data_IF_983154544632
#
_entry.id   IF_983154544632
#
_cell.length_a   1.000
_cell.length_b   1.000
_cell.length_c   1.000
_cell.angle_alpha   90.00
_cell.angle_beta   90.00
_cell.angle_gamma   90.00
#
_symmetry.space_group_name_H-M   'P 1'
#
loop_
_entity.id
_entity.type
_entity.pdbx_description
1 polymer ?
#
# COMPACT_ATOMS: atom_id res chain seq x y z
N UNK A 1 15.00 1.15 -13.57
CA UNK A 1 14.63 2.30 -14.62
C UNK A 1 15.83 3.45 -14.36
N UNK A 2 16.17 3.89 -15.09
CA UNK A 2 16.67 5.52 -15.11
C UNK A 2 15.48 6.57 -14.54
N UNK A 3 15.71 7.28 -13.69
CA UNK A 3 14.91 7.97 -13.25
C UNK A 3 15.29 9.41 -13.34
N UNK A 4 15.13 10.40 -13.89
CA UNK A 4 15.29 11.52 -14.51
C UNK A 4 14.94 12.48 -12.83
N UNK A 5 13.88 12.48 -12.27
CA UNK A 5 13.73 13.45 -11.10
C UNK A 5 14.77 12.70 -9.88
N UNK A 6 15.47 11.88 -10.17
CA UNK A 6 16.75 11.65 -9.11
C UNK A 6 17.93 12.00 -9.26
N UNK A 7 17.94 12.00 -11.17
CA UNK A 7 19.48 12.89 -11.93
C UNK A 7 19.67 14.20 -11.45
N UNK A 8 18.13 14.91 -11.71
CA UNK A 8 17.97 16.44 -11.56
C UNK A 8 18.13 16.81 -9.76
N UNK A 9 17.81 15.65 -9.16
CA UNK A 9 17.93 16.24 -7.95
C UNK A 9 19.00 15.77 -6.99
N UNK A 10 19.99 15.39 -7.83
CA UNK A 10 21.70 14.73 -7.59
C UNK A 10 22.00 13.82 -6.55
N UNK A 11 20.82 12.80 -6.78
CA UNK A 11 21.00 11.54 -6.16
C UNK A 11 21.85 10.49 -6.31
N UNK A 12 22.65 9.80 -5.48
CA UNK A 12 23.96 9.36 -6.18
C UNK A 12 23.45 8.29 -6.58
N UNK A 13 22.34 7.56 -5.99
CA UNK A 13 21.88 6.54 -7.29
C UNK A 13 20.57 7.20 -8.21
N UNK A 14 21.05 6.75 -9.62
CA UNK A 14 19.74 7.98 -10.35
C UNK A 14 18.57 6.56 -11.43
N UNK A 15 18.48 5.69 -10.49
CA UNK A 15 17.23 4.03 -10.79
C UNK A 15 16.58 3.89 -10.00
N UNK A 16 15.41 3.56 -10.45
CA UNK A 16 14.42 3.13 -9.41
C UNK A 16 13.47 1.99 -9.97
N UNK A 17 12.83 1.32 -9.10
CA UNK A 17 12.20 0.31 -9.50
C UNK A 17 10.79 0.81 -9.62
N UNK A 18 10.08 1.07 -10.64
CA UNK A 18 8.92 1.46 -11.09
C UNK A 18 8.04 0.80 -11.63
N UNK A 19 6.85 0.42 -11.34
CA UNK A 19 6.33 -0.61 -12.33
C UNK A 19 5.77 0.54 -13.07
N UNK A 20 5.19 -0.43 -14.39
CA UNK A 20 4.96 0.45 -15.43
C UNK A 20 3.09 0.58 -15.53
N UNK A 21 2.86 0.15 -14.35
CA UNK A 21 1.18 0.09 -14.62
C UNK A 21 0.27 1.32 -14.12
N UNK A 22 -0.74 1.99 -15.09
CA UNK A 22 -1.33 3.30 -14.80
C UNK A 22 -2.63 2.86 -13.68
N UNK A 23 -2.70 3.07 -12.85
CA UNK A 23 -2.79 3.52 -11.03
C UNK A 23 -4.58 3.71 -11.88
N UNK A 24 -4.34 4.98 -12.45
CA UNK A 24 -5.72 5.70 -12.51
C UNK A 24 -6.30 5.05 -13.70
N UNK A 25 -6.14 4.21 -14.46
CA UNK A 25 -6.72 3.34 -15.29
C UNK A 25 -7.33 2.10 -15.05
N UNK A 26 -6.68 1.86 -14.20
CA UNK A 26 -6.35 0.49 -13.01
C UNK A 26 -7.59 -0.38 -12.64
N UNK A 27 -7.92 1.50 -11.57
CA UNK A 27 -8.57 0.67 -10.18
C UNK A 27 -9.51 1.67 -10.24
N UNK A 28 -10.83 1.21 -10.40
CA UNK A 28 -12.30 2.19 -10.55
C UNK A 28 -11.80 3.53 -9.44
N UNK A 29 -11.96 4.16 -9.71
CA UNK A 29 -12.15 5.94 -9.31
C UNK A 29 -12.28 6.20 -7.50
N UNK A 30 -13.72 5.54 -7.26
CA UNK A 30 -14.64 5.83 -5.75
C UNK A 30 -13.42 4.61 -4.78
N UNK A 31 -12.36 3.70 -5.33
CA UNK A 31 -11.69 3.28 -4.47
C UNK A 31 -10.64 4.56 -4.60
N UNK A 32 -9.51 4.50 -5.81
CA UNK A 32 -8.46 4.89 -5.56
C UNK A 32 -8.15 6.34 -5.18
N UNK A 33 -9.35 7.05 -5.00
CA UNK A 33 -9.40 8.56 -3.89
C UNK A 33 -9.11 8.25 -2.39
N UNK A 34 -9.15 6.95 -2.09
CA UNK A 34 -8.20 6.64 -0.50
C UNK A 34 -7.12 6.33 -0.57
N UNK A 35 -6.77 6.05 -2.08
CA UNK A 35 -5.64 5.10 -1.95
C UNK A 35 -4.14 5.71 -1.94
N UNK A 36 -3.01 5.74 -1.58
CA UNK A 36 -1.80 6.00 -2.21
C UNK A 36 -0.91 5.01 -2.87
N UNK A 37 0.16 5.10 -3.13
CA UNK A 37 0.56 4.25 -4.24
C UNK A 37 0.43 3.09 -3.99
N UNK A 38 1.19 2.66 -2.45
CA UNK A 38 1.19 1.62 -2.21
C UNK A 38 0.16 0.77 -1.69
N UNK A 39 -1.15 1.22 -1.57
CA UNK A 39 -1.98 0.64 -1.26
C UNK A 39 -2.58 0.31 -2.85
N UNK A 40 -2.26 1.31 -3.77
CA UNK A 40 -2.81 0.70 -5.27
C UNK A 40 -1.70 -0.47 -5.98
N UNK A 41 -1.09 -0.43 -5.52
CA UNK A 41 -0.19 -1.56 -6.07
C UNK A 41 -0.41 -2.64 -5.12
N UNK A 42 -0.82 -3.10 -3.78
CA UNK A 42 -1.34 -3.77 -2.92
C UNK A 42 -2.90 -4.36 -4.05
N UNK A 43 -3.90 -3.69 -4.05
CA UNK A 43 -5.26 -3.75 -4.24
C UNK A 43 -4.61 -4.56 -5.81
N UNK A 44 -4.45 -4.45 -6.73
CA UNK A 44 -3.63 -4.52 -8.81
C UNK A 44 -3.14 -5.93 -7.93
N UNK A 45 -2.10 -6.20 -7.14
CA UNK A 45 -1.48 -7.47 -6.55
C UNK A 45 -2.50 -8.63 -6.26
N UNK A 46 -3.40 -7.90 -5.46
CA UNK A 46 -4.50 -8.90 -4.41
C UNK A 46 -5.35 -9.47 -5.50
N UNK A 47 -5.90 -8.86 -6.55
CA UNK A 47 -6.80 -8.87 -7.51
C UNK A 47 -5.67 -10.42 -8.26
N UNK A 48 -4.25 -9.93 -8.97
CA UNK A 48 -3.90 -10.96 -9.45
C UNK A 48 -3.95 -12.26 -8.46
N UNK A 49 -3.36 -12.51 -7.24
CA UNK A 49 -3.55 -13.64 -6.05
C UNK A 49 -4.84 -14.07 -6.31
N UNK A 50 -5.68 -13.52 -5.98
CA UNK A 50 -7.20 -14.33 -6.15
C UNK A 50 -6.87 -15.08 -7.85
N UNK A 51 -7.02 -14.35 -8.63
CA UNK A 51 -7.32 -14.86 -9.77
C UNK A 51 -6.32 -16.44 -10.37
N UNK A 52 -5.19 -15.70 -9.91
CA UNK A 52 -3.83 -17.41 -9.55
C UNK A 52 -4.56 -18.43 -8.46
N UNK A 53 -5.00 -18.30 -7.87
CA UNK A 53 -5.81 -18.94 -6.76
C UNK A 53 -6.77 -19.64 -7.12
N UNK A 54 -7.09 -19.53 -8.43
CA UNK A 54 -8.52 -19.94 -8.87
C UNK A 54 -9.84 -19.66 -8.07
N UNK A 55 -9.67 -18.58 -7.07
CA UNK A 55 -10.92 -17.90 -6.78
C UNK A 55 -11.65 -17.13 -7.54
N UNK A 56 -13.14 -17.01 -6.91
CA UNK A 56 -13.69 -16.07 -7.15
C UNK A 56 -14.21 -14.77 -6.20
N UNK A 57 -14.49 -13.92 -6.24
CA UNK A 57 -14.69 -12.89 -5.17
C UNK A 57 -16.19 -13.43 -4.49
N UNK A 58 -16.73 -13.95 -4.51
CA UNK A 58 -17.89 -14.73 -4.00
C UNK A 58 -17.17 -15.81 -3.15
N UNK A 59 -16.35 -16.49 -3.38
CA UNK A 59 -15.05 -17.40 -2.18
C UNK A 59 -14.77 -16.64 -1.14
N UNK A 60 -14.46 -15.56 -1.34
CA UNK A 60 -14.43 -14.55 -0.29
C UNK A 60 -14.70 -13.54 0.41
N UNK A 61 -15.77 -12.80 -0.36
CA UNK A 61 -16.41 -12.23 0.37
C UNK A 61 -17.17 -12.50 1.83
N UNK A 62 -17.24 -11.70 2.39
CA UNK A 62 -18.27 -11.94 3.74
C UNK A 62 -17.85 -13.27 4.40
N UNK A 63 -16.66 -13.67 3.78
CA UNK A 63 -16.34 -15.34 4.88
C UNK A 63 -15.66 -14.94 6.23
N UNK A 64 -16.04 -14.87 7.33
CA UNK A 64 -15.20 -14.66 8.40
C UNK A 64 -13.91 -16.08 8.83
N UNK A 65 -13.30 -16.54 7.91
CA UNK A 65 -12.39 -17.37 8.31
C UNK A 65 -11.35 -16.96 6.88
N UNK A 66 -11.75 -15.96 5.89
CA UNK A 66 -10.72 -15.34 5.02
C UNK A 66 -10.01 -14.16 5.91
N UNK A 67 -9.00 -14.17 5.87
CA UNK A 67 -8.32 -12.59 6.82
C UNK A 67 -7.30 -12.03 5.50
N UNK A 68 -6.92 -10.59 5.81
CA UNK A 68 -5.74 -9.95 4.99
C UNK A 68 -5.18 -9.41 6.54
N UNK A 69 -3.68 -9.77 5.99
CA UNK A 69 -2.65 -8.79 6.81
C UNK A 69 -1.61 -8.43 5.70
N UNK A 70 -1.54 -7.09 5.89
CA UNK A 70 -0.84 -6.34 5.09
C UNK A 70 -0.03 -5.13 5.13
N UNK A 71 0.98 -4.33 4.84
CA UNK A 71 1.19 -3.36 5.60
C UNK A 71 2.19 -2.51 4.42
N UNK A 72 2.80 -1.35 4.81
CA UNK A 72 3.81 -0.69 4.43
C UNK A 72 4.62 -0.31 5.23
N UNK A 73 6.04 -0.47 5.13
CA UNK A 73 6.94 -0.01 5.53
C UNK A 73 7.09 1.64 6.19
N UNK A 74 6.63 2.55 5.12
CA UNK A 74 6.57 3.74 5.64
C UNK A 74 5.17 4.47 5.25
N UNK A 75 4.96 5.79 5.89
CA UNK A 75 4.02 6.40 5.24
C UNK A 75 3.63 6.71 3.84
N UNK A 76 2.86 7.58 3.27
CA UNK A 76 2.66 8.41 1.77
C UNK A 76 3.54 9.58 1.78
N UNK A 77 4.71 9.65 1.50
CA UNK A 77 5.30 10.66 1.42
C UNK A 77 5.39 11.64 0.28
N UNK A 78 4.89 11.22 -0.80
CA UNK A 78 4.07 12.37 -1.97
C UNK A 78 2.62 12.46 -1.02
N UNK A 79 1.84 11.81 -1.14
CA UNK A 79 0.69 12.69 -0.35
C UNK A 79 0.92 13.30 0.97
N UNK A 80 1.90 13.28 2.01
CA UNK A 80 2.35 14.28 3.10
C UNK A 80 2.76 15.52 2.85
N UNK A 81 3.59 15.48 1.09
CA UNK A 81 4.00 16.81 0.79
C UNK A 81 3.17 17.52 -0.05
N UNK A 82 2.41 16.69 -0.50
CA UNK A 82 0.77 17.35 -1.33
C UNK A 82 0.28 18.13 -0.26
N UNK A 83 -0.41 17.31 0.76
CA UNK A 83 -1.23 18.09 2.23
C UNK A 83 -0.01 19.15 2.52
N UNK A 84 1.68 19.07 2.74
CA UNK A 84 1.87 20.38 3.36
C UNK A 84 2.27 21.00 2.51
N UNK A 85 2.46 21.07 1.49
CA UNK A 85 2.43 22.59 0.27
C UNK A 85 0.78 23.12 0.38
N UNK A 86 -0.03 22.06 0.43
CA UNK A 86 -1.46 22.79 -0.12
C UNK A 86 -2.08 23.64 1.44
N UNK A 87 -1.39 22.92 2.29
CA UNK A 87 -1.76 23.77 3.44
C UNK A 87 -0.50 25.27 3.20
N UNK A 88 0.56 25.52 3.18
CA UNK A 88 1.53 26.19 3.34
C UNK A 88 0.93 27.08 1.91
N UNK A 89 0.93 27.07 0.76
CA UNK A 89 0.26 27.66 -0.65
C UNK A 89 -0.92 28.27 -0.87
N UNK A 90 -1.99 27.30 -0.06
CA UNK A 90 -3.34 27.60 -0.08
C UNK A 90 -4.16 28.01 1.26
N UNK A 91 -4.33 26.31 1.99
CA UNK A 91 -5.30 26.84 3.41
C UNK A 91 -5.34 25.83 3.98
N UNK A 92 -5.50 24.62 5.37
CA UNK A 92 -5.81 23.65 5.37
C UNK A 92 -7.12 23.20 5.27
N UNK A 93 -8.16 24.12 4.90
CA UNK A 93 -9.48 23.33 4.22
C UNK A 93 -9.30 23.42 2.79
N UNK A 94 -8.13 23.47 2.10
CA UNK A 94 -8.44 22.89 0.62
C UNK A 94 -7.18 21.15 0.70
N UNK A 95 -7.03 20.82 1.56
CA UNK A 95 -6.08 19.58 1.67
C UNK A 95 -7.10 18.47 1.22
N UNK A 96 -8.10 19.07 1.57
CA UNK A 96 -9.52 18.21 1.25
C UNK A 96 -9.42 16.43 1.82
N UNK A 97 -10.77 15.99 2.04
CA UNK A 97 -10.75 14.69 2.90
C UNK A 97 -10.00 13.39 2.93
N UNK A 98 -9.47 13.11 1.51
CA UNK A 98 -9.12 11.69 1.54
C UNK A 98 -7.51 11.92 2.00
N UNK A 99 -6.84 12.73 1.98
CA UNK A 99 -5.12 12.81 2.50
C UNK A 99 -5.16 11.87 3.97
N UNK A 100 -5.89 12.06 4.97
CA UNK A 100 -5.70 11.38 5.99
C UNK A 100 -5.99 9.42 5.69
N UNK A 101 -6.55 8.82 4.59
CA UNK A 101 -6.45 7.49 4.32
C UNK A 101 -4.98 7.37 3.56
N UNK A 102 -4.86 8.52 2.58
CA UNK A 102 -4.24 8.03 1.61
C UNK A 102 -2.53 8.37 2.39
N UNK A 103 -2.40 9.05 3.46
CA UNK A 103 -0.79 9.34 3.98
C UNK A 103 -0.45 7.70 4.99
N UNK A 104 -1.49 7.00 5.59
CA UNK A 104 -1.72 6.06 6.60
C UNK A 104 -0.90 4.82 5.71
N UNK A 105 -0.24 3.84 6.19
CA UNK A 105 0.66 3.04 6.04
C UNK A 105 -0.54 1.49 6.17
N UNK A 106 -1.20 1.86 7.50
CA UNK A 106 -2.82 0.71 7.52
C UNK A 106 -3.54 0.83 6.53
N UNK A 107 -3.62 1.96 5.25
CA UNK A 107 -4.21 1.89 4.43
C UNK A 107 -4.58 1.22 3.28
N UNK A 108 -3.00 0.36 3.63
CA UNK A 108 -3.05 -0.95 2.42
C UNK A 108 -3.99 -1.70 3.06
N UNK A 109 -3.91 -2.25 4.14
CA UNK A 109 -5.25 -3.13 4.44
C UNK A 109 -6.82 -2.70 4.73
N UNK A 110 -6.78 -1.63 5.07
CA UNK A 110 -7.91 -0.96 5.30
C UNK A 110 -8.84 -1.33 3.72
N UNK A 111 -8.01 -0.62 2.44
CA UNK A 111 -8.61 -1.05 1.08
C UNK A 111 -8.74 -2.17 0.68
N UNK A 112 -7.60 -3.03 0.82
CA UNK A 112 -7.88 -4.61 0.82
C UNK A 112 -8.98 -5.19 1.24
N UNK A 113 -9.67 -4.76 2.46
CA UNK A 113 -10.47 -5.55 3.45
C UNK A 113 -11.91 -4.81 2.87
N UNK A 114 -12.04 -3.56 2.33
CA UNK A 114 -12.93 -2.74 1.93
C UNK A 114 -13.65 -3.18 0.62
N UNK A 115 -12.57 -3.35 -0.35
CA UNK A 115 -12.75 -3.86 -2.17
C UNK A 115 -13.01 -5.49 -1.75
N UNK A 116 -12.66 -5.87 -1.21
CA UNK A 116 -12.82 -7.45 -1.25
C UNK A 116 -13.56 -8.16 -0.68
N UNK A 117 -14.30 -7.28 0.74
CA UNK A 117 -15.23 -7.59 1.42
C UNK A 117 -14.43 -8.69 2.27
N UNK A 118 -13.20 -8.32 3.11
CA UNK A 118 -12.83 -9.20 3.87
C UNK A 118 -13.35 -8.94 5.30
N UNK A 119 -14.12 -10.36 6.06
CA UNK A 119 -14.74 -10.51 7.04
C UNK A 119 -13.83 -11.03 8.31
N UNK A 120 -12.83 -11.78 7.81
CA UNK A 120 -12.18 -12.36 8.53
C UNK A 120 -10.73 -11.15 9.26
N UNK A 121 -10.13 -11.94 9.93
CA UNK A 121 -8.95 -10.39 10.10
C UNK A 121 -8.53 -9.67 9.48
N UNK A 122 -8.20 -8.36 9.67
CA UNK A 122 -7.79 -7.58 9.17
C UNK A 122 -7.00 -6.60 9.85
N UNK A 123 -5.52 -6.65 9.64
CA UNK A 123 -5.03 -5.40 10.33
C UNK A 123 -4.10 -5.48 9.87
N UNK A 124 -2.97 -4.32 9.78
CA UNK A 124 -2.18 -3.77 9.56
C UNK A 124 -0.67 -3.79 10.28
N UNK A 125 0.62 -4.49 9.87
CA UNK A 125 1.64 -4.17 10.18
C UNK A 125 2.53 -3.21 9.38
N UNK A 126 3.25 -2.56 10.67
CA UNK A 126 4.75 -1.96 9.71
C UNK A 126 6.09 -2.28 10.94
N UNK A 127 6.96 -2.96 9.89
CA UNK A 127 8.43 -3.38 10.36
C UNK A 127 9.32 -2.85 9.80
N UNK A 128 9.31 -1.54 8.49
CA UNK A 128 9.81 -1.04 7.72
C UNK A 128 10.14 -2.18 6.55
N UNK A 129 11.19 -2.46 6.32
CA UNK A 129 11.83 -3.26 4.97
C UNK A 129 11.17 -4.87 5.13
N UNK A 130 10.76 -5.24 6.98
CA UNK A 130 10.54 -6.25 7.20
C UNK A 130 8.78 -6.56 7.43
N UNK A 131 8.04 -5.85 6.77
CA UNK A 131 6.72 -5.47 6.83
C UNK A 131 5.98 -6.64 6.44
N UNK A 132 6.47 -6.96 4.94
CA UNK A 132 5.62 -7.99 4.23
C UNK A 132 5.88 -9.70 5.09
N UNK A 133 7.31 -9.43 5.32
CA UNK A 133 7.59 -10.98 5.90
C UNK A 133 7.30 -11.15 7.36
N UNK A 134 6.81 -10.27 8.06
CA UNK A 134 6.39 -10.07 8.82
C UNK A 134 4.66 -10.57 9.16
N UNK A 135 3.81 -9.69 8.25
CA UNK A 135 2.54 -10.28 7.79
C UNK A 135 2.58 -11.82 7.48
N UNK A 136 3.47 -11.93 6.56
CA UNK A 136 3.32 -13.64 5.85
C UNK A 136 3.36 -14.45 7.11
N UNK A 137 4.66 -14.04 8.09
CA UNK A 137 4.78 -14.76 9.71
C UNK A 137 3.11 -14.83 10.50
N UNK A 138 3.22 -13.83 10.36
CA UNK A 138 1.71 -13.65 11.31
C UNK A 138 0.43 -14.17 10.47
N UNK A 139 -0.06 -14.29 9.94
CA UNK A 139 -0.94 -15.10 8.43
C UNK A 139 -0.56 -16.60 8.78
N UNK A 140 0.31 -17.02 8.86
CA UNK A 140 0.43 -18.29 8.86
C UNK A 140 0.32 -19.21 10.28
N UNK A 141 0.53 -17.96 11.22
CA UNK A 141 0.06 -18.42 12.79
C UNK A 141 -1.25 -18.30 12.72
N UNK A 142 -1.92 -17.26 12.29
CA UNK A 142 -3.40 -17.39 12.32
C UNK A 142 -4.00 -18.70 12.20
N UNK A 143 -3.66 -19.18 10.72
CA UNK A 143 -3.81 -20.35 9.99
C UNK A 143 -3.55 -21.82 11.37
N UNK A 144 -2.33 -21.45 11.70
CA UNK A 144 -1.70 -22.81 12.46
C UNK A 144 -2.62 -22.61 13.78
N UNK A 145 -3.16 -21.82 14.62
CA UNK A 145 -4.00 -21.41 15.41
C UNK A 145 -5.63 -21.81 15.42
N UNK A 146 -5.70 -21.87 14.32
CA UNK A 146 -7.20 -22.46 13.78
C UNK A 146 -8.15 -21.23 13.89
N UNK A 147 -7.46 -20.13 13.38
CA UNK A 147 -8.26 -18.53 13.76
C UNK A 147 -8.77 -18.62 12.22
N UNK A 148 -8.21 -18.62 10.75
CA UNK A 148 -8.19 -18.31 9.75
C UNK A 148 -8.16 -19.86 8.60
N UNK A 149 -8.90 -19.90 8.10
CA UNK A 149 -8.78 -20.89 6.74
C UNK A 149 -7.70 -20.34 5.89
N UNK A 150 -8.09 -19.19 5.62
CA UNK A 150 -6.95 -18.25 4.55
C UNK A 150 -6.66 -17.09 4.84
N UNK A 151 -5.41 -16.78 4.57
CA UNK A 151 -5.23 -15.16 4.63
C UNK A 151 -4.15 -14.73 3.60
N UNK A 152 -4.78 -13.76 3.36
CA UNK A 152 -3.77 -12.63 1.90
C UNK A 152 -3.01 -11.93 3.01
N UNK A 153 -1.28 -12.05 2.35
CA UNK A 153 -0.79 -11.79 3.68
C UNK A 153 0.55 -11.19 2.61
N UNK A 154 1.01 -9.63 2.53
CA UNK A 154 1.81 -9.03 2.03
C UNK A 154 2.01 -7.73 2.47
N UNK A 155 2.89 -6.51 1.80
CA UNK A 155 2.65 -5.46 1.95
C UNK A 155 3.10 -4.68 0.24
N UNK A 156 2.50 -3.35 0.29
CA UNK A 156 3.29 -2.86 -0.61
C UNK A 156 3.97 -1.03 -0.16
N UNK A 157 4.77 -0.66 -1.16
CA UNK A 157 5.41 0.44 -0.86
C UNK A 157 5.16 1.38 -2.20
N UNK A 158 5.27 2.52 -1.76
CA UNK A 158 4.98 3.74 -2.89
C UNK A 158 6.85 3.89 -3.44
N UNK A 159 7.03 4.34 -4.26
CA UNK A 159 7.96 4.74 -5.06
C UNK A 159 8.10 6.36 -5.18
N UNK A 160 8.85 7.47 -4.02
CA UNK A 160 8.63 8.87 -4.58
C UNK A 160 10.13 9.24 -4.26
N UNK A 161 10.61 10.46 -4.47
CA UNK A 161 11.70 11.30 -4.44
C UNK A 161 12.00 11.13 -2.82
N UNK A 162 11.12 11.82 -2.37
CA UNK A 162 10.81 12.33 -0.83
C UNK A 162 11.04 11.51 0.21
N UNK A 163 10.83 10.00 0.04
CA UNK A 163 11.44 8.66 0.73
C UNK A 163 13.04 8.66 0.14
N UNK A 164 12.67 8.14 -1.24
CA UNK A 164 14.10 7.74 -1.26
C UNK A 164 15.87 8.74 -0.92
N UNK A 165 15.17 10.27 -0.75
CA UNK A 165 16.11 11.26 -0.87
C UNK A 165 16.49 11.44 1.14
N UNK A 166 15.81 10.65 1.76
CA UNK A 166 16.39 10.01 2.75
C UNK A 166 17.15 8.63 3.30
N UNK A 167 17.03 7.93 2.57
CA UNK A 167 17.81 6.63 2.15
C UNK A 167 19.31 7.58 1.48
N UNK A 168 19.23 8.45 0.56
CA UNK A 168 20.23 8.69 -0.14
C UNK A 168 21.09 9.48 0.78
N UNK A 169 20.81 10.66 1.65
CA UNK A 169 21.31 11.58 2.42
C UNK A 169 22.11 10.52 3.99
N UNK A 170 21.51 9.10 4.14
CA UNK A 170 21.49 8.28 5.21
C UNK A 170 23.25 7.14 4.26
N UNK A 171 23.22 7.54 3.05
CA UNK A 171 24.53 6.47 2.28
C UNK A 171 23.89 4.81 2.05
N UNK A 172 22.78 4.78 2.03
CA UNK A 172 22.03 3.82 1.69
C UNK A 172 21.68 3.46 0.30
#
# INVERSE_FOLDING_TARGET
>A
RANETYANMGFRSQVSGRPTVDLEASIDRKLKRFMGDAAAYAYLSMQQAITDAGLTPEDIAKNPRIGVVAGSGGASTENVLIAVDTAREKSVKRIGPYMVPRTMTSTVVASLATAFQIYGINYSMSSACATSAHCIGNAMEQIQLNKQDMVFAGGGEEEHWSLSCLFDAMGA
#
